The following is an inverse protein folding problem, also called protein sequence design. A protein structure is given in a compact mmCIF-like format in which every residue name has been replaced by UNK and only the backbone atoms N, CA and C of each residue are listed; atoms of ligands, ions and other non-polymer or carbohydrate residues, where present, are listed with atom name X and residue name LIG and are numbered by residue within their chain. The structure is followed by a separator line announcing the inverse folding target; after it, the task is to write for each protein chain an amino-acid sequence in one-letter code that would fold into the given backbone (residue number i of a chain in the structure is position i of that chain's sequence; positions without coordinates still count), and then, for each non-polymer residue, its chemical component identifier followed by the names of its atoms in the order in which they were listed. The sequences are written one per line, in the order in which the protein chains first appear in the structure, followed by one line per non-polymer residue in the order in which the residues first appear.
data_IF_457731198010
#
_entry.id   IF_457731198010
#
_cell.length_a   1.000
_cell.length_b   1.000
_cell.length_c   1.000
_cell.angle_alpha   90.00
_cell.angle_beta   90.00
_cell.angle_gamma   90.00
#
_symmetry.space_group_name_H-M   'P 1'
#
loop_
_entity.id
_entity.type
_entity.pdbx_description
1 polymer ?
#
# COMPACT_ATOMS: atom_id res chain seq x y z
N UNK A 1 -38.88 10.14 32.13
CA UNK A 1 -38.85 9.50 30.89
C UNK A 1 -37.58 10.37 29.86
N UNK A 2 -37.79 11.94 29.78
CA UNK A 2 -36.55 12.52 29.01
C UNK A 2 -35.03 12.60 29.59
N UNK A 3 -34.87 12.35 31.09
CA UNK A 3 -33.58 12.41 31.36
C UNK A 3 -33.02 10.51 31.36
N UNK A 4 -33.66 9.74 31.25
CA UNK A 4 -33.58 8.19 30.83
C UNK A 4 -33.20 7.81 29.66
N UNK A 5 -33.99 8.63 28.58
CA UNK A 5 -33.64 8.53 27.22
C UNK A 5 -32.29 9.41 27.23
N UNK A 6 -32.35 10.43 27.51
CA UNK A 6 -30.45 11.57 27.53
C UNK A 6 -29.00 10.35 27.85
N UNK A 7 -29.44 9.96 29.15
CA UNK A 7 -28.62 8.73 29.75
C UNK A 7 -28.15 7.96 28.68
N UNK A 8 -29.01 6.83 28.49
CA UNK A 8 -28.74 5.74 27.07
C UNK A 8 -28.55 6.59 26.32
N UNK A 9 -28.86 7.30 25.60
CA UNK A 9 -28.16 8.35 24.00
C UNK A 9 -26.38 8.13 24.66
N UNK A 10 -26.56 9.00 25.65
CA UNK A 10 -25.06 9.24 26.06
C UNK A 10 -24.14 8.23 26.19
N UNK A 11 -24.50 7.13 26.88
CA UNK A 11 -24.23 5.72 26.96
C UNK A 11 -23.66 4.95 25.18
N UNK A 12 -24.72 5.23 24.61
CA UNK A 12 -24.97 4.95 23.33
C UNK A 12 -23.32 5.19 22.71
N UNK A 13 -23.32 6.96 22.42
CA UNK A 13 -22.38 7.35 22.26
C UNK A 13 -21.19 7.02 22.60
N UNK A 14 -20.63 7.07 23.75
CA UNK A 14 -19.62 6.91 24.68
C UNK A 14 -19.20 5.05 24.37
N UNK A 15 -19.99 4.17 23.78
CA UNK A 15 -19.58 3.11 23.46
C UNK A 15 -18.91 2.66 21.90
N UNK A 16 -19.25 3.64 21.26
CA UNK A 16 -18.83 3.50 19.70
C UNK A 16 -17.43 3.86 19.81
N UNK A 17 -16.77 2.91 19.89
CA UNK A 17 -15.13 3.22 19.90
C UNK A 17 -14.78 2.46 18.55
N UNK A 18 -15.27 2.93 17.86
CA UNK A 18 -14.37 2.39 16.18
C UNK A 18 -13.13 2.51 16.66
N UNK A 19 -12.30 1.38 16.56
CA UNK A 19 -11.12 0.48 16.66
C UNK A 19 -10.43 1.12 15.29
N UNK A 20 -10.14 1.86 14.71
CA UNK A 20 -9.15 1.59 13.29
C UNK A 20 -8.41 0.73 13.17
N UNK A 21 -8.66 0.35 11.84
CA UNK A 21 -8.21 -0.71 11.06
C UNK A 21 -7.36 -0.48 10.18
N UNK A 22 -5.85 -0.68 10.00
CA UNK A 22 -5.01 -0.55 9.10
C UNK A 22 -5.31 -0.78 7.28
N UNK A 23 -5.41 0.33 6.46
CA UNK A 23 -5.80 -0.26 5.27
C UNK A 23 -5.13 -1.05 4.57
N UNK A 24 -5.18 -2.16 3.62
CA UNK A 24 -5.33 -3.23 3.16
C UNK A 24 -3.73 -2.62 2.54
N UNK A 25 -2.04 -3.21 2.79
CA UNK A 25 -1.40 -2.87 2.14
C UNK A 25 -0.75 -3.85 0.98
N UNK A 26 -0.20 -3.39 -0.29
CA UNK A 26 0.09 -3.94 -1.56
C UNK A 26 1.68 -3.50 -1.49
N UNK A 27 2.30 -4.83 -1.50
CA UNK A 27 3.94 -5.00 -1.57
C UNK A 27 4.08 -5.56 -3.10
N UNK A 28 4.92 -4.76 -3.98
CA UNK A 28 5.20 -5.23 -5.26
C UNK A 28 6.71 -5.37 -5.42
N UNK A 29 7.29 -6.44 -6.28
CA UNK A 29 8.89 -6.36 -5.83
C UNK A 29 8.89 -6.16 -7.04
N UNK A 30 10.31 -5.62 -8.02
CA UNK A 30 10.62 -5.06 -9.01
C UNK A 30 12.54 -5.60 -9.34
N UNK A 31 13.33 -5.48 -10.24
CA UNK A 31 14.18 -5.59 -10.57
C UNK A 31 14.82 -3.86 -9.95
N UNK A 32 14.28 -3.03 -9.77
CA UNK A 32 14.52 -1.94 -9.09
C UNK A 32 14.43 -1.66 -7.74
N UNK A 33 13.77 -2.33 -7.25
CA UNK A 33 13.75 -2.43 -5.89
C UNK A 33 12.35 -3.18 -5.19
N UNK A 34 11.38 -2.12 -4.54
CA UNK A 34 10.01 -2.90 -3.84
C UNK A 34 9.74 -0.96 -3.84
N UNK A 35 8.19 -1.67 -3.96
CA UNK A 35 6.85 -0.59 -3.16
C UNK A 35 6.08 -1.26 -2.49
N UNK A 36 5.47 -0.40 -1.87
CA UNK A 36 4.32 -0.87 -0.71
C UNK A 36 3.60 0.53 -0.56
N UNK A 37 1.98 -0.06 -0.62
CA UNK A 37 1.43 0.99 -0.88
C UNK A 37 0.28 0.95 -0.14
N UNK A 38 -0.69 1.84 0.35
CA UNK A 38 -2.03 2.00 0.52
C UNK A 38 -3.03 2.85 0.13
N UNK A 39 -4.41 2.62 0.22
CA UNK A 39 -5.24 3.81 -0.03
C UNK A 39 -5.27 4.36 0.90
N UNK A 40 -5.50 5.91 0.18
CA UNK A 40 -5.48 7.00 1.31
C UNK A 40 -7.24 6.83 1.89
N UNK A 41 -7.12 7.28 3.37
CA UNK A 41 -8.48 7.54 4.15
C UNK A 41 -8.57 8.94 4.78
N UNK A 42 -9.70 9.51 4.96
CA UNK A 42 -9.48 10.95 5.79
C UNK A 42 -9.00 10.34 6.97
N UNK A 43 -8.05 11.36 7.11
CA UNK A 43 -7.22 11.67 8.49
C UNK A 43 -6.00 11.19 8.46
N UNK A 44 -5.71 10.68 7.82
CA UNK A 44 -4.20 9.95 7.74
C UNK A 44 -3.20 11.09 7.49
N UNK A 45 -2.12 11.37 8.16
CA UNK A 45 -1.40 12.41 8.26
C UNK A 45 0.28 11.74 7.49
N UNK A 46 0.71 10.33 7.91
CA UNK A 46 1.89 9.43 7.91
C UNK A 46 1.50 8.34 7.74
N UNK A 47 2.43 7.45 6.36
CA UNK A 47 2.60 6.42 6.56
C UNK A 47 3.97 5.72 6.54
N UNK A 48 4.36 4.97 7.56
CA UNK A 48 5.82 4.54 7.88
C UNK A 48 5.88 2.83 7.74
N UNK A 49 7.01 2.28 7.25
CA UNK A 49 7.28 1.49 7.17
C UNK A 49 8.68 0.83 7.96
N UNK A 50 8.59 -0.11 8.46
CA UNK A 50 10.12 -0.25 8.83
C UNK A 50 9.73 -2.30 8.59
N UNK A 51 10.65 -2.60 7.96
CA UNK A 51 11.06 -3.80 7.50
C UNK A 51 12.91 -4.36 7.32
N UNK A 52 12.56 -5.68 7.14
CA UNK A 52 14.41 -6.34 7.05
C UNK A 52 13.48 -7.70 6.15
N UNK A 53 14.92 -7.31 5.02
CA UNK A 53 15.49 -8.20 4.17
C UNK A 53 16.06 -9.17 4.58
N UNK A 54 15.20 -10.97 4.44
CA UNK A 54 15.89 -12.17 5.03
C UNK A 54 16.53 -12.14 6.01
N UNK A 55 15.84 -11.58 6.94
CA UNK A 55 16.50 -11.18 8.74
C UNK A 55 14.76 -10.93 8.74
N UNK A 56 14.75 -11.18 10.30
CA UNK A 56 14.06 -11.29 11.33
C UNK A 56 13.41 -9.99 11.75
N UNK A 57 12.98 -9.67 11.80
CA UNK A 57 12.30 -7.98 12.45
C UNK A 57 13.14 -7.62 13.67
N UNK A 58 14.42 -7.28 13.78
CA UNK A 58 15.42 -6.63 14.81
C UNK A 58 15.66 -5.55 13.89
N UNK A 59 15.78 -4.24 15.03
CA UNK A 59 15.35 -2.82 14.70
C UNK A 59 17.02 -2.46 14.42
N UNK A 60 18.43 -3.75 14.86
CA UNK A 60 19.42 -3.72 14.38
C UNK A 60 19.96 -4.15 13.33
N UNK A 61 19.09 -5.03 12.44
CA UNK A 61 19.58 -6.00 11.41
C UNK A 61 20.48 -4.97 10.40
N UNK A 62 21.14 -5.39 10.02
CA UNK A 62 22.04 -5.09 8.98
C UNK A 62 21.09 -4.73 7.56
N UNK A 63 20.09 -5.55 7.58
CA UNK A 63 19.01 -4.97 6.22
C UNK A 63 18.16 -4.37 6.50
N UNK A 64 18.12 -3.37 7.46
CA UNK A 64 16.69 -2.58 7.90
C UNK A 64 16.52 -1.70 6.92
N UNK A 65 15.04 -1.47 6.72
CA UNK A 65 14.31 -0.74 5.68
C UNK A 65 13.72 0.40 6.01
N UNK A 66 14.33 1.48 6.56
CA UNK A 66 12.74 2.37 7.15
C UNK A 66 12.36 3.43 6.05
N UNK A 67 11.17 3.47 5.93
CA UNK A 67 10.84 4.50 5.03
C UNK A 67 9.66 5.78 5.37
N UNK A 68 9.71 6.48 5.30
CA UNK A 68 7.82 7.59 5.44
C UNK A 68 7.12 8.24 4.77
N UNK A 69 6.52 8.39 4.30
CA UNK A 69 5.99 9.58 3.63
C UNK A 69 4.78 10.42 4.35
N UNK A 70 4.67 11.53 4.16
CA UNK A 70 3.60 12.66 4.53
C UNK A 70 2.14 13.03 4.03
N UNK A 71 2.49 12.56 2.80
CA UNK A 71 1.59 13.25 1.80
C UNK A 71 1.12 11.94 0.77
N UNK A 72 0.11 11.26 0.67
CA UNK A 72 -0.65 10.95 -0.51
C UNK A 72 -0.10 11.46 -1.64
N UNK A 73 0.06 10.35 -2.90
CA UNK A 73 -0.35 10.82 -4.21
C UNK A 73 -0.86 10.16 -4.73
N UNK A 74 -2.03 10.68 -5.65
CA UNK A 74 -3.37 10.14 -6.90
C UNK A 74 -3.72 9.11 -5.59
N UNK A 75 -4.25 9.39 -4.24
CA UNK A 75 -5.46 8.96 -3.26
C UNK A 75 -4.87 7.39 -2.98
N UNK A 76 -3.00 7.34 -3.18
CA UNK A 76 -2.59 6.06 -2.34
C UNK A 76 -0.83 6.94 -1.71
N UNK A 77 -1.05 6.46 -0.67
CA UNK A 77 0.36 6.56 -0.19
C UNK A 77 1.37 5.46 -0.73
N UNK A 78 2.94 6.36 -1.49
CA UNK A 78 3.40 5.03 -1.61
C UNK A 78 4.87 5.26 -0.84
N UNK A 79 5.46 4.32 -0.79
CA UNK A 79 6.68 3.93 0.05
C UNK A 79 7.78 3.40 -1.10
N UNK A 80 8.67 3.61 -1.46
CA UNK A 80 9.84 3.72 -2.58
C UNK A 80 11.42 2.80 -1.67
N UNK A 81 11.53 1.71 -1.74
CA UNK A 81 12.79 1.13 -1.46
C UNK A 81 13.74 1.00 -2.79
N UNK A 82 14.56 1.57 -3.32
CA UNK A 82 15.89 0.88 -4.69
C UNK A 82 16.64 0.12 -4.16
N UNK A 83 16.75 -0.55 -4.19
CA UNK A 83 17.57 -2.08 -4.18
C UNK A 83 17.85 -2.82 -5.88
N UNK A 84 18.80 -3.33 -5.98
CA UNK A 84 18.91 -4.58 -6.63
C UNK A 84 19.34 -5.35 -6.17
N UNK A 85 19.14 -6.82 -6.93
CA UNK A 85 19.30 -8.43 -6.91
C UNK A 85 18.08 -8.56 -5.39
N UNK A 86 17.04 -8.11 -5.73
CA UNK A 86 16.31 -8.92 -4.77
C UNK A 86 16.13 -10.19 -6.07
N UNK A 87 15.76 -11.40 -5.06
CA UNK A 87 15.25 -13.06 -6.12
C UNK A 87 13.92 -13.51 -5.43
N UNK A 88 13.71 -14.39 -6.09
CA UNK A 88 12.14 -15.78 -5.89
C UNK A 88 13.04 -16.13 -4.60
N UNK A 89 11.93 -16.07 -3.56
CA UNK A 89 12.20 -16.95 -2.52
C UNK A 89 12.88 -16.01 -1.01
N UNK A 90 13.24 -14.94 -1.46
CA UNK A 90 13.40 -13.68 -0.32
C UNK A 90 12.49 -13.34 0.19
N UNK A 91 12.55 -12.81 1.38
CA UNK A 91 11.54 -12.40 2.37
C UNK A 91 11.56 -11.32 3.02
N UNK A 92 10.43 -10.73 2.92
CA UNK A 92 10.54 -9.02 3.81
C UNK A 92 9.57 -9.26 5.16
N UNK A 93 10.39 -8.93 6.43
CA UNK A 93 9.51 -8.78 7.47
C UNK A 93 9.23 -8.01 7.37
N UNK A 94 8.14 -7.44 8.08
CA UNK A 94 7.78 -5.63 8.50
C UNK A 94 6.93 -5.58 9.09
N UNK A 95 6.65 -4.20 9.81
CA UNK A 95 5.16 -3.29 10.29
C UNK A 95 5.08 -2.28 9.59
N UNK A 96 3.92 -1.70 9.29
CA UNK A 96 3.87 0.18 9.36
C UNK A 96 2.68 0.28 10.23
N UNK A 97 3.32 1.25 10.17
CA UNK A 97 2.89 2.98 11.24
C UNK A 97 1.82 3.54 10.12
N UNK A 98 0.59 3.90 10.36
CA UNK A 98 -0.25 4.88 10.22
C UNK A 98 -0.34 5.93 11.55
N UNK A 99 -0.01 7.49 10.98
CA UNK A 99 -0.60 8.43 11.94
C UNK A 99 -1.64 9.16 11.78
N UNK A 100 -3.04 8.99 11.99
CA UNK A 100 -4.14 9.47 11.86
C UNK A 100 -5.16 10.39 12.75
N UNK A 101 -5.28 11.25 12.42
CA UNK A 101 -6.05 12.43 13.44
C UNK A 101 -5.13 12.38 14.58
N UNK A 102 -3.88 12.47 14.69
CA UNK A 102 -2.93 12.75 15.46
C UNK A 102 -2.48 11.65 16.32
N UNK A 103 -3.40 10.02 15.83
CA UNK A 103 -3.12 8.85 16.72
C UNK A 103 -2.59 7.98 15.88
N UNK A 104 -1.13 6.98 16.55
CA UNK A 104 -1.07 5.94 15.79
C UNK A 104 -1.27 4.75 16.17
N UNK A 105 -1.36 3.97 14.88
CA UNK A 105 -1.60 2.98 14.19
C UNK A 105 -0.54 2.34 13.86
N UNK A 106 -0.05 1.12 14.73
CA UNK A 106 0.93 -0.12 14.10
C UNK A 106 0.23 -1.35 13.88
N UNK A 107 0.85 -1.92 12.61
CA UNK A 107 0.66 -3.69 12.24
C UNK A 107 1.11 -4.37 13.24
N UNK A 108 0.36 -5.80 13.24
CA UNK A 108 1.23 -6.80 14.18
C UNK A 108 2.37 -7.06 12.67
N UNK A 109 3.58 -7.80 13.12
CA UNK A 109 4.57 -8.37 11.93
C UNK A 109 3.92 -8.65 11.08
N UNK A 110 4.33 -8.36 9.63
CA UNK A 110 3.77 -9.22 8.49
C UNK A 110 5.11 -9.65 7.85
N UNK A 111 5.04 -11.14 6.77
CA UNK A 111 5.65 -12.13 6.37
C UNK A 111 5.29 -11.69 4.92
N UNK A 112 5.91 -11.19 4.13
CA UNK A 112 6.41 -11.25 2.74
C UNK A 112 7.05 -12.06 1.72
N UNK A 113 6.84 -13.37 1.35
CA UNK A 113 7.96 -13.90 0.59
C UNK A 113 8.05 -13.56 -0.85
N UNK A 114 9.06 -13.26 -1.42
CA UNK A 114 8.95 -12.36 -2.87
C UNK A 114 8.89 -13.83 -4.24
N UNK A 115 7.71 -14.11 -4.41
CA UNK A 115 7.42 -15.12 -5.21
C UNK A 115 8.29 -14.53 -6.79
N UNK A 116 8.12 -13.53 -7.68
CA UNK A 116 8.47 -13.04 -8.44
C UNK A 116 8.85 -12.17 -8.59
N UNK A 117 9.80 -11.55 -9.11
CA UNK A 117 10.66 -10.07 -9.15
C UNK A 117 10.04 -9.74 -10.78
N UNK A 118 9.60 -8.63 -10.65
CA UNK A 118 8.82 -7.81 -12.15
C UNK A 118 10.26 -6.88 -12.21
N UNK A 119 10.10 -7.08 -14.31
CA UNK A 119 11.39 -5.87 -14.70
C UNK A 119 11.16 -4.24 -14.37
N UNK A 120 9.40 -4.03 -14.65
CA UNK A 120 9.59 -2.66 -13.52
C UNK A 120 8.37 -3.10 -13.01
N UNK A 121 7.68 -1.92 -12.12
CA UNK A 121 6.39 -1.48 -11.68
C UNK A 121 5.69 -1.04 -12.60
N UNK A 122 4.25 -2.40 -12.05
CA UNK A 122 3.06 -2.05 -13.56
C UNK A 122 2.91 -0.43 -13.00
N UNK A 123 2.44 -0.10 -14.47
CA UNK A 123 1.68 1.01 -14.86
C UNK A 123 0.09 0.97 -14.09
N UNK A 124 -0.16 1.97 -13.67
CA UNK A 124 -1.73 1.73 -13.03
C UNK A 124 -2.71 0.94 -14.26
N UNK A 125 -2.12 1.62 -15.34
CA UNK A 125 -3.37 0.76 -16.42
C UNK A 125 -3.17 -0.99 -16.56
N UNK A 126 -2.07 -1.11 -16.61
CA UNK A 126 -1.67 -2.81 -16.63
C UNK A 126 -2.32 -3.54 -15.51
N UNK A 127 -2.69 -3.20 -14.52
CA UNK A 127 -2.90 -4.06 -13.23
C UNK A 127 -4.31 -4.05 -13.00
N UNK A 128 -5.28 -3.40 -13.57
CA UNK A 128 -6.48 -3.39 -14.02
C UNK A 128 -6.50 -4.79 -15.07
N UNK A 129 -5.98 -5.21 -15.98
CA UNK A 129 -6.16 -5.69 -16.94
C UNK A 129 -5.84 -7.43 -16.74
N UNK A 130 -5.03 -7.65 -15.47
CA UNK A 130 -4.65 -8.87 -14.76
C UNK A 130 -6.03 -9.19 -13.50
N UNK A 131 -6.57 -8.58 -13.17
CA UNK A 131 -7.88 -9.05 -12.50
C UNK A 131 -9.55 -9.52 -13.08
N UNK A 132 -9.13 -9.07 -14.29
CA UNK A 132 -10.23 -9.01 -15.93
C UNK A 132 -10.38 -10.53 -16.35
N UNK A 133 -8.71 -10.93 -15.92
CA UNK A 133 -8.03 -11.90 -16.91
C UNK A 133 -8.39 -13.54 -16.08
N UNK A 134 -8.92 -13.23 -15.08
CA UNK A 134 -9.10 -15.17 -14.53
C UNK A 134 -10.26 -15.62 -15.26
N UNK A 135 -9.86 -17.16 -16.09
CA UNK A 135 -11.06 -17.46 -16.93
C UNK A 135 -11.87 -17.88 -16.41
N UNK A 136 -13.07 -17.71 -16.97
CA UNK A 136 -14.29 -18.34 -16.20
C UNK A 136 -14.84 -19.17 -17.58
N UNK A 137 -14.23 -20.32 -17.24
CA UNK A 137 -14.71 -21.18 -18.19
C UNK A 137 -15.36 -22.42 -17.34
N UNK A 138 -15.89 -22.81 -16.86
CA UNK A 138 -17.52 -23.57 -16.71
C UNK A 138 -18.29 -22.72 -16.94
N UNK A 139 -19.27 -22.60 -17.66
CA UNK A 139 -20.96 -22.67 -17.36
C UNK A 139 -20.90 -23.13 -19.22
N UNK A 140 -21.41 -24.44 -19.52
CA UNK A 140 -22.79 -24.75 -20.63
C UNK A 140 -23.16 -23.74 -21.71
N UNK A 141 -22.85 -23.69 -22.92
CA UNK A 141 -23.62 -24.21 -24.17
C UNK A 141 -24.96 -22.70 -23.84
N UNK A 142 -24.80 -22.04 -25.05
CA UNK A 142 -25.58 -21.50 -26.24
C UNK A 142 -25.45 -20.31 -26.99
N UNK A 143 -25.44 -20.59 -28.54
CA UNK A 143 -25.05 -20.08 -29.22
C UNK A 143 -25.62 -18.32 -29.23
N UNK A 144 -24.93 -17.91 -30.12
CA UNK A 144 -24.50 -16.27 -30.75
C UNK A 144 -26.27 -16.05 -31.72
N UNK A 145 -26.25 -14.45 -32.10
CA UNK A 145 -25.08 -14.25 -32.93
C UNK A 145 -25.08 -12.22 -32.90
N UNK A 146 -23.67 -12.26 -32.98
CA UNK A 146 -23.36 -10.93 -33.81
C UNK A 146 -24.42 -9.79 -33.85
N UNK A 147 -23.48 -8.60 -33.25
CA UNK A 147 -23.92 -7.26 -33.83
C UNK A 147 -22.39 -6.47 -33.46
N UNK A 148 -22.71 -5.19 -34.74
CA UNK A 148 -21.56 -4.63 -35.82
C UNK A 148 -20.45 -3.83 -34.81
N UNK A 149 -19.66 -3.10 -35.00
CA UNK A 149 -18.74 -2.34 -35.31
C UNK A 149 -19.04 -1.23 -34.56
N UNK A 150 -18.27 -0.33 -33.06
CA UNK A 150 -17.63 1.21 -34.19
C UNK A 150 -16.47 1.41 -32.87
N UNK A 151 -15.59 1.75 -34.48
CA UNK A 151 -14.17 2.24 -34.79
C UNK A 151 -13.99 3.89 -33.72
N UNK A 152 -13.23 4.14 -32.82
CA UNK A 152 -12.68 5.14 -32.52
C UNK A 152 -11.16 5.42 -32.16
N UNK A 153 -10.51 5.67 -33.45
CA UNK A 153 -9.06 6.16 -32.99
C UNK A 153 -8.92 7.49 -33.18
N UNK A 154 -8.27 8.47 -32.06
CA UNK A 154 -7.69 9.80 -32.31
C UNK A 154 -6.48 9.69 -31.55
N UNK A 155 -5.20 9.69 -32.04
CA UNK A 155 -4.30 10.63 -32.42
C UNK A 155 -3.10 10.72 -30.96
N UNK A 156 -1.98 9.96 -31.62
CA UNK A 156 -0.57 10.36 -30.82
C UNK A 156 -0.44 11.68 -31.24
N UNK A 157 0.23 12.10 -29.78
CA UNK A 157 1.16 13.36 -29.82
C UNK A 157 2.78 12.92 -29.36
N UNK A 158 3.46 13.52 -29.99
CA UNK A 158 5.11 13.09 -30.16
C UNK A 158 5.61 14.40 -28.94
N UNK A 159 6.37 13.63 -27.85
CA UNK A 159 7.67 13.75 -27.52
C UNK A 159 7.57 15.59 -27.51
N UNK A 160 8.42 15.89 -25.78
CA UNK A 160 9.07 16.75 -25.20
C UNK A 160 9.21 16.27 -24.17
N UNK A 161 11.03 16.03 -24.09
CA UNK A 161 11.98 15.78 -22.65
C UNK A 161 12.44 17.10 -22.08
N UNK A 162 12.62 16.85 -20.36
CA UNK A 162 13.86 17.37 -19.99
C UNK A 162 13.05 17.99 -18.36
N UNK A 163 13.75 18.14 -17.74
CA UNK A 163 15.43 17.58 -16.41
C UNK A 163 14.55 17.39 -14.92
N UNK A 164 15.52 16.45 -14.81
CA UNK A 164 15.92 15.70 -13.46
C UNK A 164 15.83 16.70 -12.03
N UNK A 165 14.56 16.37 -11.21
CA UNK A 165 14.56 17.11 -10.00
C UNK A 165 15.01 15.93 -8.45
N UNK A 166 15.92 16.75 -7.85
CA UNK A 166 16.72 15.47 -7.01
C UNK A 166 15.84 15.92 -5.79
N UNK A 167 15.65 14.67 -4.91
CA UNK A 167 15.04 14.63 -4.19
C UNK A 167 16.23 14.33 -2.92
N UNK A 168 15.99 15.44 -1.95
CA UNK A 168 17.01 15.30 -0.79
C UNK A 168 16.06 14.22 -0.28
N UNK A 169 16.86 13.28 0.84
CA UNK A 169 16.84 12.01 1.38
C UNK A 169 17.34 13.09 2.73
N UNK A 170 16.63 13.38 3.86
CA UNK A 170 16.89 13.87 4.90
C UNK A 170 16.65 12.38 6.34
N UNK A 171 17.66 11.84 6.56
CA UNK A 171 17.48 10.84 7.23
C UNK A 171 17.21 11.42 8.50
N UNK A 172 15.50 11.06 9.24
CA UNK A 172 15.25 11.42 10.31
C UNK A 172 15.53 10.28 11.25
N UNK A 173 16.18 9.93 12.52
CA UNK A 173 16.09 9.02 13.23
C UNK A 173 14.80 9.35 14.17
N UNK A 174 14.28 7.91 14.15
CA UNK A 174 13.09 7.90 15.09
C UNK A 174 13.41 6.62 15.80
N UNK A 175 13.53 7.26 17.23
CA UNK A 175 13.59 6.05 18.49
C UNK A 175 12.33 6.30 19.37
N UNK A 176 11.82 4.99 19.19
CA UNK A 176 10.46 5.09 19.63
C UNK A 176 10.29 4.00 20.74
N UNK A 177 10.36 3.97 21.65
CA UNK A 177 10.28 3.14 23.18
C UNK A 177 9.36 2.40 23.04
N UNK A 178 9.24 1.42 22.87
CA UNK A 178 7.79 0.28 23.31
C UNK A 178 7.52 0.73 24.53
N UNK A 179 6.40 0.88 25.33
CA UNK A 179 5.95 0.26 26.53
C UNK A 179 5.89 -1.00 26.76
N UNK A 180 7.04 -0.64 27.94
CA UNK A 180 7.57 -2.31 28.73
C UNK A 180 6.01 -2.99 29.35
N UNK A 181 5.82 -4.13 29.15
CA UNK A 181 4.35 -4.63 29.34
C UNK A 181 4.43 -4.33 31.03
#
# INVERSE_FOLDING_TARGET
MRCVLSVLLFIICVNSQNTYSIPPQKLIVSEKGFRIRIPDEPGIEEFFFHGNINSDVDFLAPNAVILSAKKPINGEWLLEHKREGFKAGDFINYWVHIKRNGQGYTSSSNHYQIKDVLPDYPSPTQLSSRHSNRPKNEAVSASTPRFLSSNWQSHETRVISTPKSNISTSTVSYQWMWPDD
#
